data_IF_215981282492
#
_entry.id   IF_215981282492
#
_cell.length_a   1.000
_cell.length_b   1.000
_cell.length_c   1.000
_cell.angle_alpha   90.00
_cell.angle_beta   90.00
_cell.angle_gamma   90.00
#
_symmetry.space_group_name_H-M   'P 1'
#
loop_
_entity.id
_entity.type
_entity.pdbx_description
1 polymer ?
#
# COMPACT_ATOMS: atom_id res chain seq x y z
N UNK A 1 -43.04 -32.25 -14.43
CA UNK A 1 -42.98 -31.03 -13.50
C UNK A 1 -41.85 -30.12 -13.82
N UNK A 2 -42.03 -29.33 -14.55
CA UNK A 2 -41.12 -28.32 -15.30
C UNK A 2 -40.61 -27.11 -14.01
N UNK A 3 -38.97 -27.52 -13.66
CA UNK A 3 -38.41 -26.52 -12.95
C UNK A 3 -38.99 -25.11 -13.10
N UNK A 4 -39.86 -24.55 -12.02
CA UNK A 4 -39.47 -23.34 -11.49
C UNK A 4 -38.74 -22.85 -10.76
N UNK A 5 -37.66 -21.87 -11.04
CA UNK A 5 -37.07 -21.17 -10.13
C UNK A 5 -37.67 -20.16 -10.27
N UNK A 6 -38.20 -19.84 -8.87
CA UNK A 6 -38.65 -18.54 -8.26
C UNK A 6 -38.09 -17.31 -8.90
N UNK A 7 -38.96 -16.26 -9.64
CA UNK A 7 -38.74 -15.44 -10.06
C UNK A 7 -38.06 -13.91 -8.81
N UNK A 8 -38.23 -14.66 -7.76
CA UNK A 8 -37.85 -13.86 -6.29
C UNK A 8 -36.22 -14.05 -6.58
N UNK A 9 -35.51 -15.10 -7.26
CA UNK A 9 -33.81 -15.46 -6.85
C UNK A 9 -33.67 -14.36 -8.45
N UNK A 10 -34.44 -14.54 -9.57
CA UNK A 10 -33.39 -13.73 -10.39
C UNK A 10 -33.66 -12.25 -10.61
N UNK A 11 -34.49 -11.35 -9.67
CA UNK A 11 -34.73 -10.03 -9.33
C UNK A 11 -33.22 -10.06 -8.14
N UNK A 12 -33.35 -10.12 -6.84
CA UNK A 12 -32.50 -10.54 -6.53
C UNK A 12 -30.27 -10.28 -7.19
N UNK A 13 -30.86 -11.31 -8.16
CA UNK A 13 -29.59 -11.48 -9.13
C UNK A 13 -29.15 -9.91 -9.59
N UNK A 14 -30.31 -9.12 -10.03
CA UNK A 14 -29.94 -7.84 -11.09
C UNK A 14 -30.05 -6.87 -9.66
N UNK A 15 -29.99 -6.88 -8.91
CA UNK A 15 -30.50 -6.01 -7.78
C UNK A 15 -29.15 -5.77 -7.26
N UNK A 16 -28.63 -7.55 -6.44
CA UNK A 16 -27.00 -7.26 -5.80
C UNK A 16 -26.25 -6.78 -6.87
N UNK A 17 -26.03 -6.73 -8.00
CA UNK A 17 -24.84 -6.62 -9.22
C UNK A 17 -24.60 -5.36 -9.09
N UNK A 18 -25.59 -4.25 -8.87
CA UNK A 18 -25.58 -2.86 -9.09
C UNK A 18 -24.38 -2.33 -8.02
N UNK A 19 -24.28 -2.68 -6.66
CA UNK A 19 -23.52 -1.62 -5.63
C UNK A 19 -21.62 -2.48 -6.40
N UNK A 20 -21.55 -3.32 -6.82
CA UNK A 20 -20.62 -4.31 -6.75
C UNK A 20 -19.75 -3.89 -7.67
N UNK A 21 -20.64 -3.83 -9.02
CA UNK A 21 -19.88 -3.01 -10.56
C UNK A 21 -20.07 -1.74 -10.21
N UNK A 22 -20.54 -1.27 -8.95
CA UNK A 22 -19.99 0.71 -9.48
C UNK A 22 -18.71 1.22 -9.58
N UNK A 23 -18.13 0.34 -9.04
CA UNK A 23 -16.35 0.99 -8.61
C UNK A 23 -15.97 0.82 -10.55
N UNK A 24 -16.14 0.08 -10.61
CA UNK A 24 -15.32 -0.34 -12.54
C UNK A 24 -16.77 0.44 -13.06
N UNK A 25 -18.00 0.57 -13.01
CA UNK A 25 -19.43 1.01 -13.70
C UNK A 25 -18.73 2.49 -14.07
N UNK A 26 -18.35 3.37 -12.86
CA UNK A 26 -18.26 4.51 -13.24
C UNK A 26 -16.95 5.15 -13.96
N UNK A 27 -15.72 3.91 -13.76
CA UNK A 27 -14.91 4.11 -14.88
C UNK A 27 -15.21 3.54 -16.03
N UNK A 28 -16.04 2.84 -16.04
CA UNK A 28 -16.47 2.02 -17.64
C UNK A 28 -17.66 3.24 -18.46
N UNK A 29 -18.32 3.94 -17.30
CA UNK A 29 -19.22 5.31 -17.69
C UNK A 29 -18.66 6.04 -17.96
N UNK A 30 -17.33 6.37 -17.31
CA UNK A 30 -16.89 7.79 -17.22
C UNK A 30 -15.48 7.35 -18.98
N UNK A 31 -15.71 6.75 -19.07
CA UNK A 31 -14.78 5.94 -20.77
C UNK A 31 -16.46 6.13 -21.59
N UNK A 32 -17.55 5.46 -21.38
CA UNK A 32 -18.30 5.71 -22.66
C UNK A 32 -18.76 7.57 -22.25
N UNK A 33 -18.48 8.22 -21.61
CA UNK A 33 -18.67 9.49 -21.95
C UNK A 33 -17.63 10.14 -22.30
N UNK A 34 -16.53 9.98 -22.48
CA UNK A 34 -15.33 10.25 -23.37
C UNK A 34 -16.15 10.00 -24.55
N UNK A 35 -16.12 8.57 -25.12
CA UNK A 35 -16.03 8.30 -26.51
C UNK A 35 -17.44 9.10 -26.92
N UNK A 36 -18.43 9.79 -26.54
CA UNK A 36 -19.66 10.41 -26.79
C UNK A 36 -18.82 11.68 -26.57
N UNK A 37 -17.54 12.44 -26.59
CA UNK A 37 -17.01 13.52 -26.54
C UNK A 37 -17.70 14.35 -25.15
N UNK A 38 -18.26 13.81 -24.35
CA UNK A 38 -18.60 14.18 -22.76
C UNK A 38 -17.69 14.79 -21.57
N UNK A 39 -17.02 15.08 -22.55
CA UNK A 39 -15.48 15.22 -21.41
C UNK A 39 -15.80 15.77 -20.10
N UNK A 40 -16.51 17.15 -20.06
CA UNK A 40 -16.88 17.52 -18.89
C UNK A 40 -17.64 16.86 -17.86
N UNK A 41 -18.65 16.14 -18.07
CA UNK A 41 -19.43 15.32 -17.21
C UNK A 41 -18.11 13.68 -16.89
N UNK A 42 -17.62 13.56 -18.27
CA UNK A 42 -16.43 12.78 -17.45
C UNK A 42 -15.54 12.37 -16.28
N UNK A 43 -15.29 13.96 -16.45
CA UNK A 43 -14.52 14.56 -15.50
C UNK A 43 -15.33 14.66 -13.89
N UNK A 44 -16.15 14.99 -13.86
CA UNK A 44 -17.09 14.92 -12.77
C UNK A 44 -17.50 13.55 -12.20
N UNK A 45 -17.63 13.09 -12.92
CA UNK A 45 -18.29 11.08 -12.79
C UNK A 45 -16.88 10.55 -11.85
N UNK A 46 -15.46 10.94 -12.86
CA UNK A 46 -14.16 10.02 -12.23
C UNK A 46 -13.74 10.87 -11.56
N UNK A 47 -13.56 12.70 -11.25
CA UNK A 47 -12.96 12.95 -9.87
C UNK A 47 -14.24 12.35 -8.85
N UNK A 48 -15.32 12.44 -8.84
CA UNK A 48 -16.27 12.47 -7.41
C UNK A 48 -15.66 11.31 -6.77
N UNK A 49 -15.81 9.90 -7.80
CA UNK A 49 -15.37 8.55 -7.77
C UNK A 49 -13.92 8.23 -7.64
N UNK A 50 -12.64 9.24 -7.34
CA UNK A 50 -11.56 8.46 -7.51
C UNK A 50 -11.38 8.14 -6.13
N UNK A 51 -11.99 8.86 -5.13
CA UNK A 51 -10.90 8.10 -3.71
C UNK A 51 -11.06 6.36 -3.76
N UNK A 52 -12.82 6.30 -4.08
CA UNK A 52 -13.26 4.86 -4.26
C UNK A 52 -12.90 3.91 -5.18
N UNK A 53 -12.06 4.38 -6.01
CA UNK A 53 -11.12 3.92 -7.14
C UNK A 53 -10.42 3.07 -6.56
N UNK A 54 -10.27 1.55 -7.25
CA UNK A 54 -9.01 0.88 -6.96
C UNK A 54 -8.23 0.86 -8.03
N UNK A 55 -8.42 1.42 -9.47
CA UNK A 55 -7.28 1.81 -10.55
C UNK A 55 -7.15 3.42 -10.54
N UNK A 56 -7.08 3.77 -9.21
CA UNK A 56 -6.76 5.40 -9.46
C UNK A 56 -5.47 6.15 -10.66
N UNK A 57 -4.77 4.74 -10.98
CA UNK A 57 -3.86 5.92 -11.83
C UNK A 57 -4.85 5.45 -13.46
N UNK A 58 -5.88 4.50 -13.76
CA UNK A 58 -6.60 5.02 -14.99
C UNK A 58 -7.54 6.14 -14.21
N UNK A 59 -7.88 6.52 -13.35
CA UNK A 59 -9.04 7.40 -13.22
C UNK A 59 -7.96 8.70 -13.68
N UNK A 60 -6.63 9.03 -13.03
CA UNK A 60 -5.99 10.11 -13.13
C UNK A 60 -5.57 10.47 -14.94
N UNK A 61 -5.37 9.22 -15.59
CA UNK A 61 -5.44 8.93 -17.03
C UNK A 61 -6.24 9.42 -17.79
N UNK A 62 -7.52 8.69 -17.60
CA UNK A 62 -8.68 8.94 -18.33
C UNK A 62 -9.05 10.86 -17.75
N UNK A 63 -8.80 11.30 -16.62
CA UNK A 63 -9.12 13.18 -16.23
C UNK A 63 -7.84 13.70 -17.15
N UNK A 64 -6.50 13.25 -17.69
CA UNK A 64 -5.61 14.16 -18.18
C UNK A 64 -6.14 13.99 -19.75
N UNK A 65 -6.66 12.70 -20.23
CA UNK A 65 -7.37 13.07 -21.50
C UNK A 65 -8.41 13.71 -21.37
N UNK A 66 -9.28 13.88 -20.91
CA UNK A 66 -10.59 14.90 -20.84
C UNK A 66 -10.12 16.44 -20.94
N UNK A 67 -8.94 16.58 -20.40
CA UNK A 67 -8.94 18.41 -19.97
C UNK A 67 -7.88 18.41 -21.49
N UNK A 68 -7.04 17.09 -21.80
CA UNK A 68 -6.82 17.98 -23.32
C UNK A 68 -7.63 17.94 -24.79
N UNK A 69 -8.69 16.99 -24.53
CA UNK A 69 -9.79 17.18 -25.52
C UNK A 69 -10.54 18.06 -25.20
N UNK A 70 -11.06 19.03 -24.15
CA UNK A 70 -11.58 20.41 -23.44
C UNK A 70 -10.83 21.27 -24.43
N UNK A 71 -9.39 21.33 -24.88
CA UNK A 71 -9.00 21.95 -25.47
C UNK A 71 -7.98 23.16 -23.88
N UNK A 72 -7.81 21.99 -22.71
CA UNK A 72 -7.16 22.77 -21.55
C UNK A 72 -5.82 21.99 -21.53
N UNK A 73 -5.13 22.19 -22.47
CA UNK A 73 -3.51 21.48 -23.31
C UNK A 73 -3.11 21.71 -21.79
N UNK A 74 -2.85 22.65 -20.51
CA UNK A 74 -1.93 23.04 -19.45
C UNK A 74 -2.09 21.79 -18.79
N UNK A 75 -3.63 21.97 -18.23
CA UNK A 75 -4.44 21.46 -17.24
C UNK A 75 -4.25 19.74 -17.72
N UNK A 76 -3.80 19.65 -18.98
CA UNK A 76 -3.77 17.97 -19.73
C UNK A 76 -2.23 17.71 -19.62
N UNK A 77 -1.30 18.22 -19.59
CA UNK A 77 0.02 18.14 -19.64
C UNK A 77 0.68 18.45 -18.38
N UNK A 78 0.05 19.04 -17.61
CA UNK A 78 0.12 19.00 -15.97
C UNK A 78 -0.16 17.97 -15.34
N UNK A 79 -1.55 17.33 -15.78
CA UNK A 79 -1.67 16.09 -14.82
C UNK A 79 -0.78 14.52 -15.74
N UNK A 80 -0.56 14.89 -16.89
CA UNK A 80 0.72 13.87 -17.04
C UNK A 80 1.43 13.87 -16.73
N UNK A 81 2.31 14.76 -16.41
CA UNK A 81 3.46 15.14 -15.50
C UNK A 81 3.27 14.73 -13.88
N UNK A 82 2.33 15.56 -13.55
CA UNK A 82 1.61 14.59 -12.11
C UNK A 82 1.77 13.13 -12.49
N UNK A 83 1.05 12.31 -13.12
CA UNK A 83 0.74 10.87 -13.08
C UNK A 83 2.54 10.37 -12.66
N UNK A 84 3.58 10.95 -13.65
CA UNK A 84 4.62 10.85 -14.14
C UNK A 84 5.48 11.03 -12.59
N UNK A 85 5.07 11.62 -12.10
CA UNK A 85 5.67 11.69 -10.50
C UNK A 85 5.60 10.96 -9.44
N UNK A 86 3.97 11.02 -9.34
CA UNK A 86 3.01 10.19 -8.78
C UNK A 86 3.23 8.42 -8.66
N UNK A 87 3.43 8.30 -9.78
CA UNK A 87 3.57 7.16 -9.79
C UNK A 87 5.07 6.06 -10.43
N UNK A 88 5.71 5.94 -9.66
CA UNK A 88 7.13 5.55 -10.01
C UNK A 88 7.37 4.27 -10.40
N UNK A 89 6.56 3.62 -10.60
CA UNK A 89 6.75 1.73 -11.19
C UNK A 89 5.84 1.78 -12.50
N UNK A 90 5.30 2.97 -13.33
CA UNK A 90 5.24 2.65 -14.55
C UNK A 90 5.83 1.62 -15.15
N UNK A 91 4.72 0.90 -15.89
CA UNK A 91 5.00 -0.42 -17.19
C UNK A 91 6.23 0.61 -18.13
N UNK A 92 6.83 0.22 -19.08
CA UNK A 92 7.10 0.99 -20.60
C UNK A 92 6.08 0.80 -21.24
N UNK A 93 4.66 0.38 -21.76
CA UNK A 93 3.80 0.65 -22.29
C UNK A 93 3.23 2.12 -21.60
N UNK A 94 2.55 2.51 -20.18
CA UNK A 94 1.99 2.97 -19.61
C UNK A 94 2.63 4.38 -19.88
N UNK A 95 4.49 4.16 -19.63
CA UNK A 95 5.02 5.41 -19.51
C UNK A 95 5.45 6.42 -21.07
N UNK A 96 5.25 5.38 -22.24
CA UNK A 96 4.92 5.39 -23.56
C UNK A 96 4.12 6.32 -23.70
N UNK A 97 2.84 5.42 -23.32
CA UNK A 97 1.38 6.40 -23.60
C UNK A 97 1.36 7.55 -23.21
N UNK A 98 1.91 8.17 -21.69
CA UNK A 98 1.93 9.41 -21.12
C UNK A 98 2.82 10.23 -22.27
N UNK A 99 3.99 10.13 -22.39
CA UNK A 99 4.78 10.50 -22.99
C UNK A 99 4.57 11.06 -24.46
N UNK A 100 3.72 9.57 -24.89
CA UNK A 100 3.06 10.27 -26.52
C UNK A 100 1.42 11.27 -26.16
N UNK A 101 1.01 11.15 -25.01
CA UNK A 101 -0.36 11.84 -25.02
C UNK A 101 -0.11 13.47 -24.10
N UNK A 102 1.49 13.48 -23.88
CA UNK A 102 1.62 15.27 -23.18
C UNK A 102 2.08 15.54 -24.93
N UNK A 103 2.72 14.45 -26.02
CA UNK A 103 3.20 15.61 -27.65
C UNK A 103 1.56 15.77 -28.12
N UNK A 104 0.72 14.84 -27.87
CA UNK A 104 -0.78 15.34 -28.35
C UNK A 104 -1.51 15.90 -27.87
N UNK A 105 -1.43 16.56 -26.43
CA UNK A 105 -1.87 17.79 -26.05
C UNK A 105 -1.61 18.94 -26.27
N UNK A 106 -1.80 19.26 -27.29
CA UNK A 106 -1.64 20.40 -27.93
C UNK A 106 -2.80 21.14 -29.14
N UNK A 107 -2.24 22.79 -29.21
CA UNK A 107 -3.14 22.99 -30.23
C UNK A 107 -3.05 22.48 -31.38
N UNK A 108 -4.00 22.50 -32.17
CA UNK A 108 -3.75 21.65 -34.03
C UNK A 108 -3.52 20.09 -33.89
N UNK A 109 -3.64 19.44 -32.70
CA UNK A 109 -2.92 18.13 -32.67
C UNK A 109 -3.71 17.18 -32.70
N UNK A 110 -3.84 15.87 -33.03
CA UNK A 110 -4.89 15.01 -32.29
C UNK A 110 -4.97 14.87 -31.51
N UNK A 111 -6.27 14.88 -30.52
CA UNK A 111 -5.86 14.47 -28.93
C UNK A 111 -5.80 13.34 -28.59
N UNK A 112 -5.49 13.33 -27.30
CA UNK A 112 -4.49 11.47 -27.21
C UNK A 112 -6.07 11.04 -27.03
N UNK A 113 -6.14 9.61 -27.45
CA UNK A 113 -7.04 8.70 -27.40
C UNK A 113 -6.91 8.10 -25.85
N UNK A 114 -8.41 7.90 -25.55
CA UNK A 114 -8.18 6.90 -24.33
C UNK A 114 -7.09 6.12 -23.76
N UNK A 115 -6.59 5.77 -23.02
CA UNK A 115 -5.47 4.44 -22.67
C UNK A 115 -6.59 3.45 -22.89
N UNK A 116 -5.62 2.50 -23.66
CA UNK A 116 -6.58 1.04 -23.78
C UNK A 116 -6.22 0.34 -22.79
N UNK A 117 -5.35 0.25 -21.84
CA UNK A 117 -5.57 -0.29 -20.63
C UNK A 117 -4.32 0.08 -19.40
N UNK A 118 -4.63 1.40 -19.00
CA UNK A 118 -3.24 1.52 -17.81
C UNK A 118 -3.06 0.73 -16.72
N UNK A 119 -2.23 0.06 -16.61
CA UNK A 119 -1.86 -0.74 -15.58
C UNK A 119 -0.46 -0.43 -14.91
N UNK A 120 -0.58 0.20 -13.54
CA UNK A 120 0.28 0.04 -12.67
C UNK A 120 0.00 -1.10 -11.79
N UNK A 121 0.69 -1.70 -11.25
CA UNK A 121 0.71 -2.64 -10.36
C UNK A 121 1.17 -1.95 -8.89
N UNK A 122 0.20 -1.37 -8.23
CA UNK A 122 0.56 -0.73 -7.26
C UNK A 122 0.56 -1.75 -5.94
N UNK A 123 1.92 -2.69 -5.69
CA UNK A 123 1.74 -3.82 -4.76
C UNK A 123 2.92 -2.96 -3.78
N UNK A 124 2.91 -3.25 -2.56
CA UNK A 124 3.64 -2.89 -2.07
C UNK A 124 5.10 -3.72 -1.70
N UNK A 125 5.26 -4.63 -2.77
CA UNK A 125 6.61 -5.11 -3.10
C UNK A 125 7.64 -4.10 -3.84
N UNK A 126 6.97 -2.62 -3.90
CA UNK A 126 7.81 -1.30 -4.31
C UNK A 126 8.71 -1.04 -3.27
N UNK A 127 8.77 -1.76 -1.92
CA UNK A 127 9.23 -1.58 -0.87
C UNK A 127 10.10 -2.71 -0.51
N UNK A 128 10.83 -3.65 -1.23
CA UNK A 128 11.03 -4.99 -0.77
C UNK A 128 12.33 -5.13 -0.07
N UNK A 129 12.79 -4.15 0.10
CA UNK A 129 14.65 -3.97 0.09
C UNK A 129 14.75 -4.47 1.76
N UNK A 130 13.98 -3.61 2.28
CA UNK A 130 13.47 -4.12 4.00
C UNK A 130 13.06 -5.37 4.48
N UNK A 131 13.00 -6.12 3.75
CA UNK A 131 11.49 -7.76 4.14
C UNK A 131 12.93 -8.68 3.88
N UNK A 132 14.21 -7.74 4.39
CA UNK A 132 15.36 -9.48 4.68
C UNK A 132 15.54 -9.54 6.12
N UNK A 133 15.41 -10.58 6.10
CA UNK A 133 15.67 -11.20 7.82
C UNK A 133 16.88 -11.27 8.30
N UNK A 134 16.91 -10.46 9.49
CA UNK A 134 18.15 -10.64 10.12
C UNK A 134 18.47 -12.60 10.72
N UNK A 135 19.58 -13.23 10.16
CA UNK A 135 19.66 -13.96 11.48
C UNK A 135 21.11 -13.81 11.82
N UNK A 136 20.98 -13.78 13.58
CA UNK A 136 22.20 -13.50 14.01
C UNK A 136 23.47 -14.53 13.84
N UNK A 137 22.85 -15.58 12.98
CA UNK A 137 24.48 -16.47 12.77
C UNK A 137 25.57 -16.25 12.09
N UNK A 138 25.08 -15.47 10.75
CA UNK A 138 26.22 -15.41 9.66
C UNK A 138 25.95 -14.15 9.53
N UNK A 139 27.56 -13.83 9.45
CA UNK A 139 27.48 -12.04 8.26
C UNK A 139 27.59 -12.40 7.28
N UNK A 140 25.89 -12.19 7.04
CA UNK A 140 25.25 -12.02 5.51
C UNK A 140 26.33 -10.76 5.01
N UNK A 141 26.78 -10.67 3.75
CA UNK A 141 27.54 -9.37 3.02
C UNK A 141 26.14 -8.80 2.56
N UNK A 142 25.65 -7.24 2.72
CA UNK A 142 24.68 -7.06 2.24
C UNK A 142 24.96 -7.17 0.69
N UNK A 143 23.56 -7.73 -0.17
CA UNK A 143 24.05 -7.50 -1.26
C UNK A 143 23.14 -6.22 -1.92
N UNK A 144 24.54 -5.28 -2.59
CA UNK A 144 23.99 -4.04 -2.86
C UNK A 144 23.21 -3.69 -4.00
N UNK A 145 22.57 -4.45 -4.42
CA UNK A 145 21.89 -4.43 -5.76
C UNK A 145 20.38 -4.83 -5.01
N UNK A 146 19.85 -3.81 -4.97
CA UNK A 146 18.65 -3.85 -5.00
C UNK A 146 17.73 -5.02 -5.48
N UNK A 147 17.19 -6.04 -5.32
CA UNK A 147 16.76 -6.88 -6.41
C UNK A 147 15.33 -6.39 -6.81
N UNK A 148 15.41 -5.58 -8.23
CA UNK A 148 14.51 -4.95 -8.66
C UNK A 148 13.18 -6.25 -9.24
N UNK A 149 11.72 -5.79 -8.64
CA UNK A 149 10.35 -6.29 -8.59
C UNK A 149 10.76 -6.20 -10.09
N UNK A 150 10.52 -7.48 -10.61
CA UNK A 150 9.75 -7.22 -12.41
C UNK A 150 8.53 -8.03 -12.32
N UNK A 151 7.48 -7.19 -12.82
CA UNK A 151 6.23 -7.53 -13.63
C UNK A 151 6.18 -8.14 -14.74
N UNK A 152 5.72 -9.40 -15.10
CA UNK A 152 6.02 -10.03 -16.31
C UNK A 152 4.63 -9.82 -17.29
N UNK A 153 3.44 -10.11 -16.37
CA UNK A 153 2.34 -9.26 -16.73
C UNK A 153 1.43 -9.60 -15.79
N UNK A 154 0.04 -8.35 -16.16
CA UNK A 154 -0.36 -8.26 -15.38
C UNK A 154 -1.95 -9.40 -15.47
N UNK A 155 -2.13 -9.74 -14.87
CA UNK A 155 -3.57 -10.53 -15.05
C UNK A 155 -4.61 -9.82 -13.84
N UNK A 156 -4.91 -8.54 -14.48
CA UNK A 156 -5.08 -7.41 -12.61
C UNK A 156 -7.10 -7.45 -12.93
N UNK A 157 -7.17 -8.12 -13.46
CA UNK A 157 -8.88 -7.72 -13.14
C UNK A 157 -9.85 -8.85 -13.32
N UNK A 158 -9.43 -9.93 -12.32
CA UNK A 158 -9.59 -11.53 -11.81
C UNK A 158 -10.21 -11.00 -10.88
N UNK A 159 -11.71 -10.36 -10.53
CA UNK A 159 -12.80 -10.12 -9.74
C UNK A 159 -13.10 -10.21 -7.97
N UNK A 160 -12.51 -8.88 -8.20
CA UNK A 160 -12.82 -7.75 -7.03
C UNK A 160 -14.56 -8.87 -6.63
N UNK A 161 -14.25 -9.02 -4.81
CA UNK A 161 -15.86 -9.86 -4.65
C UNK A 161 -16.28 -8.89 -3.40
N UNK A 162 -17.41 -7.63 -3.73
CA UNK A 162 -17.82 -7.07 -3.06
C UNK A 162 -18.19 -7.19 -1.67
N UNK A 163 -18.18 -6.59 -0.63
CA UNK A 163 -18.26 -7.12 0.89
C UNK A 163 -19.94 -7.09 0.96
N UNK A 164 -20.54 -6.79 0.22
CA UNK A 164 -21.85 -6.75 0.16
C UNK A 164 -22.74 -8.03 -0.85
N UNK A 165 -21.84 -8.52 -1.53
CA UNK A 165 -22.57 -9.97 -1.96
C UNK A 165 -22.84 -10.80 -1.06
N UNK A 166 -23.89 -11.92 -1.73
CA UNK A 166 -24.38 -12.78 -0.76
C UNK A 166 -23.66 -14.16 -0.42
N UNK A 167 -23.70 -14.99 0.03
CA UNK A 167 -22.90 -15.99 0.76
C UNK A 167 -22.50 -16.85 -0.38
N UNK A 168 -23.47 -17.24 -1.00
CA UNK A 168 -23.37 -18.33 -1.89
C UNK A 168 -22.86 -17.54 -3.27
N UNK A 169 -22.91 -16.41 -3.98
CA UNK A 169 -22.25 -16.03 -4.71
C UNK A 169 -20.52 -15.85 -4.16
N UNK A 170 -20.34 -15.01 -3.21
CA UNK A 170 -18.89 -15.28 -2.64
C UNK A 170 -18.33 -16.74 -2.91
N UNK A 171 -19.20 -17.87 -1.77
CA UNK A 171 -18.49 -19.16 -2.20
C UNK A 171 -18.21 -19.60 -3.65
N UNK A 172 -19.30 -19.24 -4.52
CA UNK A 172 -18.66 -19.86 -6.28
C UNK A 172 -17.52 -19.01 -6.68
N UNK A 173 -17.31 -18.04 -6.38
CA UNK A 173 -16.35 -17.16 -6.73
C UNK A 173 -15.04 -17.77 -5.89
N UNK A 174 -15.27 -18.05 -4.74
CA UNK A 174 -14.34 -18.23 -4.10
C UNK A 174 -13.51 -19.55 -4.48
N UNK A 175 -14.33 -20.63 -4.95
CA UNK A 175 -14.04 -21.93 -5.57
C UNK A 175 -13.54 -21.92 -6.91
N UNK A 176 -13.61 -21.39 -7.98
CA UNK A 176 -13.10 -20.77 -8.80
C UNK A 176 -11.96 -20.23 -8.33
N UNK A 177 -11.39 -19.35 -7.76
CA UNK A 177 -10.10 -18.84 -7.11
C UNK A 177 -9.41 -20.03 -6.73
N UNK A 178 -9.87 -21.16 -5.76
CA UNK A 178 -9.45 -21.88 -5.52
C UNK A 178 -8.75 -22.98 -6.64
N UNK A 179 -9.60 -23.11 -7.39
CA UNK A 179 -9.30 -24.02 -8.19
C UNK A 179 -8.67 -23.48 -9.60
N UNK A 180 -7.87 -22.31 -9.53
CA UNK A 180 -7.04 -21.40 -10.14
C UNK A 180 -6.10 -21.61 -9.50
N UNK A 181 -5.87 -21.20 -8.20
CA UNK A 181 -4.49 -21.52 -7.68
C UNK A 181 -4.08 -22.79 -7.09
N UNK A 182 -4.72 -23.80 -7.26
CA UNK A 182 -4.36 -25.08 -6.64
C UNK A 182 -3.93 -25.81 -8.41
N UNK A 183 -3.71 -25.25 -9.28
CA UNK A 183 -3.24 -25.45 -10.85
C UNK A 183 -2.22 -26.21 -10.72
N UNK A 184 -2.26 -27.59 -11.54
CA UNK A 184 -1.82 -28.65 -11.69
C UNK A 184 -0.98 -29.25 -9.94
N UNK A 185 -2.17 -29.49 -9.04
CA UNK A 185 -1.52 -29.72 -7.43
C UNK A 185 -0.47 -29.84 -6.92
N UNK A 186 0.50 -28.44 -7.37
CA UNK A 186 1.76 -28.16 -7.18
C UNK A 186 1.31 -27.14 -5.97
N UNK A 187 0.30 -26.37 -5.23
CA UNK A 187 -0.02 -25.99 -3.65
C UNK A 187 -1.52 -26.44 -4.13
N UNK A 188 -2.03 -26.56 -2.52
CA UNK A 188 -3.19 -27.07 -1.97
C UNK A 188 -3.61 -25.95 -1.24
N UNK A 189 -4.50 -25.15 -1.15
CA UNK A 189 -5.39 -24.55 0.01
C UNK A 189 -5.90 -25.47 0.27
N UNK A 190 -5.49 -25.75 1.97
CA UNK A 190 -5.95 -26.35 2.94
C UNK A 190 -7.13 -26.19 3.85
N UNK A 191 -7.75 -24.81 3.91
CA UNK A 191 -8.84 -24.18 4.55
C UNK A 191 -8.96 -23.22 3.94
N UNK A 192 -10.08 -22.26 3.95
CA UNK A 192 -10.36 -20.72 3.75
C UNK A 192 -11.73 -20.87 4.52
N UNK A 193 -11.40 -19.15 4.94
CA UNK A 193 -13.03 -19.07 5.94
C UNK A 193 -13.45 -17.42 4.97
N UNK A 194 -14.51 -17.18 4.48
CA UNK A 194 -15.36 -15.85 4.30
C UNK A 194 -15.64 -15.08 5.44
N UNK A 195 -15.31 -13.94 5.66
CA UNK A 195 -15.40 -13.08 6.89
C UNK A 195 -16.49 -12.01 6.44
N UNK A 196 -16.36 -10.83 7.00
CA UNK A 196 -16.93 -9.24 6.66
C UNK A 196 -16.26 -8.90 5.22
N UNK A 197 -15.07 -8.33 5.51
CA UNK A 197 -14.10 -8.20 4.80
C UNK A 197 -13.39 -8.77 4.11
N UNK A 198 -13.22 -10.10 4.81
CA UNK A 198 -11.88 -11.13 4.15
C UNK A 198 -12.33 -12.19 3.72
N UNK A 199 -11.15 -12.71 2.92
CA UNK A 199 -11.31 -14.56 2.53
C UNK A 199 -9.95 -14.58 2.81
N UNK A 200 -9.70 -15.44 3.77
CA UNK A 200 -8.35 -15.85 3.92
C UNK A 200 -8.48 -17.31 3.68
N UNK A 201 -7.21 -17.31 2.76
CA UNK A 201 -6.78 -18.86 2.04
C UNK A 201 -5.35 -19.06 3.39
N UNK A 202 -5.94 -20.61 3.30
CA UNK A 202 -4.69 -20.76 4.63
C UNK A 202 -4.22 -22.02 3.67
N UNK A 203 -3.05 -22.13 3.19
CA UNK A 203 -2.27 -23.43 2.67
C UNK A 203 -1.36 -23.97 4.05
N UNK A 204 -1.25 -23.50 5.08
CA UNK A 204 -0.75 -24.39 6.48
C UNK A 204 -1.40 -25.33 7.00
N UNK A 205 -2.73 -24.79 7.44
CA UNK A 205 -3.64 -25.87 8.32
C UNK A 205 -4.73 -26.43 7.46
N UNK A 206 -4.99 -27.61 7.39
CA UNK A 206 -5.83 -28.11 7.11
C UNK A 206 -7.38 -27.81 8.54
N UNK A 207 -7.06 -27.57 9.45
CA UNK A 207 -7.77 -26.67 9.96
C UNK A 207 -8.56 -25.66 10.38
N UNK A 208 -10.13 -25.89 10.27
CA UNK A 208 -10.83 -24.58 9.79
C UNK A 208 -10.65 -23.34 11.03
N UNK A 209 -10.74 -24.15 12.31
CA UNK A 209 -10.62 -23.14 13.59
C UNK A 209 -9.41 -21.81 13.30
N UNK A 210 -8.46 -22.67 13.10
CA UNK A 210 -7.18 -21.48 12.92
C UNK A 210 -7.41 -20.60 11.59
N UNK A 211 -7.86 -20.81 10.78
CA UNK A 211 -8.41 -20.19 9.22
C UNK A 211 -9.75 -19.01 9.61
N UNK A 212 -10.20 -19.49 10.91
CA UNK A 212 -11.64 -18.79 11.27
C UNK A 212 -11.11 -17.87 12.27
N UNK A 213 -9.74 -18.21 13.16
CA UNK A 213 -8.86 -16.81 14.16
C UNK A 213 -8.45 -16.40 13.62
N UNK A 214 -7.69 -16.28 12.65
CA UNK A 214 -7.02 -15.26 11.73
C UNK A 214 -8.01 -14.42 11.02
N UNK A 215 -8.74 -14.74 10.23
CA UNK A 215 -10.01 -14.07 10.14
C UNK A 215 -10.55 -13.14 11.24
N UNK A 216 -10.98 -13.48 12.22
CA UNK A 216 -11.32 -12.70 13.30
C UNK A 216 -10.54 -11.68 13.66
N UNK A 217 -9.00 -11.85 14.03
CA UNK A 217 -8.32 -11.22 13.71
C UNK A 217 -7.90 -9.77 12.99
N UNK A 218 -7.60 -10.52 11.78
CA UNK A 218 -7.70 -9.49 10.55
C UNK A 218 -8.74 -8.37 10.52
N UNK A 219 -9.77 -9.08 10.98
CA UNK A 219 -11.27 -8.19 10.93
C UNK A 219 -11.04 -6.98 12.07
N UNK A 220 -10.76 -7.68 13.32
CA UNK A 220 -10.35 -6.96 14.50
C UNK A 220 -9.57 -5.75 13.97
N UNK A 221 -8.14 -6.27 13.63
CA UNK A 221 -7.17 -5.00 13.61
C UNK A 221 -8.08 -4.00 12.49
N UNK A 222 -8.76 -4.51 11.28
CA UNK A 222 -9.34 -3.17 10.25
C UNK A 222 -10.30 -2.15 10.26
N UNK A 223 -10.94 -2.66 11.82
CA UNK A 223 -12.04 -2.04 12.18
C UNK A 223 -11.58 -1.38 13.17
N UNK A 224 -10.08 -1.39 13.75
CA UNK A 224 -9.06 -0.60 14.89
C UNK A 224 -8.39 0.73 13.85
N UNK A 225 -7.72 0.24 12.28
CA UNK A 225 -6.94 0.97 11.95
C UNK A 225 -8.59 2.01 11.38
N UNK A 226 -9.50 1.21 10.31
CA UNK A 226 -10.47 2.72 9.94
C UNK A 226 -10.77 3.54 11.04
N UNK A 227 -11.08 3.11 12.49
CA UNK A 227 -11.73 3.79 12.96
C UNK A 227 -11.00 4.81 14.23
N UNK A 228 -9.11 3.99 14.37
CA UNK A 228 -8.28 5.00 14.84
C UNK A 228 -7.49 6.47 13.47
N UNK A 229 -6.99 5.58 12.61
CA UNK A 229 -6.88 6.56 11.28
C UNK A 229 -7.86 7.23 10.82
N UNK A 230 -8.99 6.94 10.55
CA UNK A 230 -10.44 7.38 9.90
C UNK A 230 -9.86 6.68 8.31
N UNK A 231 -9.23 6.37 8.33
CA UNK A 231 -8.75 4.91 6.70
C UNK A 231 -10.22 4.23 6.71
N UNK A 232 -10.70 5.00 4.70
CA UNK A 232 -11.80 4.34 4.54
C UNK A 232 -11.06 2.74 4.15
N UNK A 233 -12.50 1.78 4.29
CA UNK A 233 -12.25 0.23 3.84
C UNK A 233 -12.44 -0.01 2.66
N UNK A 234 -11.89 -0.78 1.52
CA UNK A 234 -12.14 -0.63 0.63
C UNK A 234 -13.69 -1.77 0.10
N UNK A 235 -14.14 -1.08 -0.52
CA UNK A 235 -15.60 -1.55 -1.03
C UNK A 235 -16.10 -3.06 -1.14
N UNK A 236 -14.51 -4.01 -1.27
CA UNK A 236 -14.44 -5.05 -1.69
C UNK A 236 -13.87 -5.88 -0.57
N UNK A 237 -13.96 -7.60 -0.55
CA UNK A 237 -13.37 -8.14 -0.01
C UNK A 237 -11.78 -8.27 -0.13
N UNK A 238 -10.79 -8.35 1.00
CA UNK A 238 -9.44 -8.36 1.37
C UNK A 238 -8.92 -9.69 0.83
N UNK A 239 -8.31 -10.38 -0.09
CA UNK A 239 -7.92 -11.73 -0.44
C UNK A 239 -6.52 -12.06 0.31
N UNK A 240 -6.46 -12.68 1.26
CA UNK A 240 -5.51 -12.60 2.13
C UNK A 240 -4.94 -14.32 2.59
N UNK A 241 -3.75 -14.52 1.90
CA UNK A 241 -3.33 -15.54 1.77
C UNK A 241 -2.28 -15.73 2.77
N UNK A 242 -2.17 -17.23 3.43
CA UNK A 242 -1.02 -17.84 4.19
C UNK A 242 -0.29 -19.13 3.46
N UNK A 243 0.97 -18.56 3.51
CA UNK A 243 1.85 -19.57 2.87
C UNK A 243 2.93 -20.21 3.81
N UNK A 244 3.43 -21.47 2.92
CA UNK A 244 3.97 -22.50 4.00
C UNK A 244 5.56 -22.33 3.90
N UNK A 245 5.55 -21.74 2.71
CA UNK A 245 7.33 -20.92 2.29
C UNK A 245 7.28 -19.84 1.47
N UNK A 246 8.56 -19.16 1.54
CA UNK A 246 9.17 -18.50 0.52
C UNK A 246 9.03 -18.39 -0.56
N UNK A 247 9.42 -19.67 -1.35
CA UNK A 247 9.12 -20.50 -2.34
C UNK A 247 7.79 -20.84 -3.24
N UNK A 248 7.02 -20.85 -2.00
CA UNK A 248 5.47 -20.71 -2.21
C UNK A 248 5.08 -19.55 -2.49
N UNK A 249 5.32 -18.09 -1.81
CA UNK A 249 4.77 -16.55 -1.99
C UNK A 249 5.57 -16.45 -3.32
N UNK A 250 6.92 -17.16 -3.87
CA UNK A 250 7.42 -16.35 -5.03
C UNK A 250 6.63 -17.00 -6.13
N UNK A 251 6.12 -18.38 -6.24
CA UNK A 251 5.48 -18.64 -7.25
C UNK A 251 4.52 -18.52 -7.50
N UNK A 252 3.73 -17.88 -6.54
CA UNK A 252 1.96 -17.27 -6.35
C UNK A 252 2.36 -15.77 -6.70
N UNK A 253 3.03 -15.01 -6.36
CA UNK A 253 3.21 -13.66 -6.85
C UNK A 253 3.48 -13.70 -8.35
N UNK A 254 4.77 -14.82 -8.78
CA UNK A 254 5.12 -14.58 -10.06
C UNK A 254 3.98 -15.71 -10.57
N UNK A 255 3.21 -16.19 -10.61
CA UNK A 255 2.14 -16.78 -11.06
C UNK A 255 0.56 -15.84 -11.47
N UNK A 256 -0.13 -15.78 -10.19
CA UNK A 256 -1.39 -14.55 -9.97
C UNK A 256 -1.09 -13.66 -10.22
N UNK A 257 -0.05 -12.80 -9.55
CA UNK A 257 -0.11 -11.32 -10.08
C UNK A 257 1.42 -10.57 -10.63
N UNK A 258 1.85 -11.66 -11.72
CA UNK A 258 2.88 -11.30 -12.77
C UNK A 258 4.17 -10.95 -12.27
N UNK A 259 4.29 -11.04 -10.26
CA UNK A 259 5.12 -10.77 -10.11
C UNK A 259 6.45 -11.28 -9.32
N UNK A 260 8.05 -10.83 -9.86
CA UNK A 260 8.87 -11.59 -9.65
C UNK A 260 9.40 -10.98 -7.97
N UNK A 261 9.51 -11.82 -7.00
CA UNK A 261 9.61 -10.81 -5.41
C UNK A 261 11.42 -11.48 -5.67
N UNK A 262 12.10 -10.48 -4.50
CA UNK A 262 13.25 -10.82 -3.77
C UNK A 262 12.82 -12.26 -3.05
N UNK A 263 13.64 -13.18 -3.12
CA UNK A 263 13.46 -14.48 -2.23
C UNK A 263 13.52 -14.08 -0.70
N UNK A 264 13.73 -13.34 -0.23
CA UNK A 264 13.84 -12.34 0.93
C UNK A 264 12.61 -12.09 1.73
N UNK A 265 11.67 -11.86 0.59
CA UNK A 265 10.48 -11.23 0.57
C UNK A 265 9.91 -12.53 1.66
N UNK A 266 8.76 -11.79 2.93
CA UNK A 266 8.45 -12.88 3.55
C UNK A 266 6.75 -12.27 3.40
N UNK A 267 6.44 -10.90 2.69
CA UNK A 267 4.95 -10.79 2.68
C UNK A 267 5.24 -9.62 1.14
N UNK A 268 3.87 -9.32 0.89
CA UNK A 268 3.19 -8.28 0.13
C UNK A 268 1.52 -8.16 0.31
N UNK A 269 1.47 -6.95 -0.98
CA UNK A 269 -0.23 -6.98 -0.50
C UNK A 269 -0.06 -5.99 -2.48
N UNK A 270 -0.86 -6.47 -3.04
CA UNK A 270 -1.83 -5.96 -4.70
C UNK A 270 -3.05 -5.26 -4.20
N UNK A 271 -2.46 -3.65 -4.56
CA UNK A 271 -4.21 -2.92 -4.26
C UNK A 271 -5.20 -3.02 -5.64
N UNK A 272 -4.42 -3.74 -6.68
CA UNK A 272 -5.37 -3.58 -7.66
C UNK A 272 -6.32 -4.66 -7.49
N UNK A 273 -6.49 -5.82 -6.88
CA UNK A 273 -6.97 -6.82 -6.67
C UNK A 273 -7.58 -7.61 -5.14
N UNK A 274 -7.28 -6.60 -4.44
CA UNK A 274 -6.85 -6.46 -2.72
C UNK A 274 -6.39 -7.46 -2.42
N UNK A 275 -5.38 -8.28 -2.80
CA UNK A 275 -4.51 -9.26 -1.77
C UNK A 275 -3.40 -8.73 -1.17
N UNK A 276 -3.35 -9.24 -0.18
CA UNK A 276 -2.65 -9.78 1.18
C UNK A 276 -2.14 -11.04 1.08
N UNK A 277 -0.48 -11.38 1.16
CA UNK A 277 0.42 -12.57 1.14
C UNK A 277 1.31 -12.39 2.02
N UNK A 278 1.13 -13.55 2.84
CA UNK A 278 2.40 -13.78 4.24
C UNK A 278 2.74 -15.39 4.06
N UNK A 279 3.90 -15.33 4.27
CA UNK A 279 4.91 -16.49 4.90
C UNK A 279 4.88 -16.62 6.23
N UNK A 280 3.99 -17.39 6.52
CA UNK A 280 3.84 -17.36 8.42
C UNK A 280 3.14 -18.79 8.37
N UNK A 281 4.35 -19.68 8.84
CA UNK A 281 4.52 -21.39 8.83
C UNK A 281 3.67 -21.30 10.48
N UNK A 282 3.70 -20.60 11.31
CA UNK A 282 3.35 -20.41 12.51
C UNK A 282 2.16 -19.99 12.63
N UNK A 283 1.21 -19.49 11.49
CA UNK A 283 -0.18 -19.06 11.08
C UNK A 283 -0.38 -17.74 12.01
N UNK A 284 0.95 -16.48 12.53
CA UNK A 284 0.50 -15.52 12.70
C UNK A 284 0.43 -14.61 12.07
N UNK A 285 -0.58 -13.36 12.42
CA UNK A 285 -1.12 -11.91 11.69
C UNK A 285 0.05 -11.24 11.62
N UNK A 286 1.29 -10.48 12.14
CA UNK A 286 1.75 -10.01 12.35
C UNK A 286 2.14 -9.10 11.01
N UNK A 287 3.04 -10.35 10.25
CA UNK A 287 3.06 -9.59 8.55
C UNK A 287 2.27 -10.25 7.51
N UNK A 288 0.87 -10.16 8.23
CA UNK A 288 -0.55 -9.87 7.45
C UNK A 288 -0.97 -8.74 7.47
N UNK A 289 -0.77 -7.89 9.01
CA UNK A 289 -0.99 -6.86 9.62
C UNK A 289 -0.35 -5.82 8.76
N UNK A 290 1.12 -6.24 8.66
CA UNK A 290 1.96 -5.29 7.70
C UNK A 290 1.59 -4.67 6.42
N UNK A 291 0.85 -5.85 5.60
CA UNK A 291 0.22 -6.18 4.15
C UNK A 291 -0.71 -5.72 4.26
N UNK A 292 -1.63 -5.09 5.01
CA UNK A 292 -3.22 -5.36 5.25
C UNK A 292 -2.57 -3.25 5.51
N UNK A 293 -2.05 -3.13 6.27
CA UNK A 293 -1.75 -1.23 6.49
C UNK A 293 -1.48 -0.43 5.42
N UNK A 294 -0.05 -1.80 4.44
CA UNK A 294 0.22 -1.14 3.35
C UNK A 294 -0.89 -0.88 2.17
N UNK A 295 -1.91 -2.21 1.93
CA UNK A 295 -2.94 -2.01 1.20
C UNK A 295 -4.28 -0.76 1.56
N UNK A 296 -4.17 -0.52 2.97
CA UNK A 296 -5.19 0.88 3.46
C UNK A 296 -4.81 2.14 3.11
N UNK A 297 -3.03 1.93 3.19
CA UNK A 297 -2.22 3.49 3.32
C UNK A 297 -2.41 3.60 1.66
N UNK A 298 -2.11 2.81 0.75
CA UNK A 298 -2.12 2.83 -0.67
C UNK A 298 -3.57 3.18 -1.25
N UNK A 299 -4.54 2.55 -0.84
CA UNK A 299 -5.88 2.99 -1.20
C UNK A 299 -6.69 4.11 -0.61
N UNK A 300 -5.85 4.63 0.81
CA UNK A 300 -6.56 5.99 1.18
C UNK A 300 -5.00 7.35 0.81
N UNK A 301 -4.38 7.09 0.70
CA UNK A 301 -2.91 7.96 0.92
C UNK A 301 -1.80 7.48 -0.19
N UNK A 302 -2.50 7.68 -1.67
CA UNK A 302 -1.10 6.74 -2.47
C UNK A 302 0.16 7.35 -2.74
N UNK A 303 0.11 8.54 -2.32
CA UNK A 303 1.34 9.28 -2.18
C UNK A 303 2.13 10.14 -1.08
N UNK A 304 1.66 9.05 0.22
CA UNK A 304 2.40 9.05 1.55
C UNK A 304 3.60 8.72 1.21
N UNK A 305 4.54 9.61 1.82
CA UNK A 305 6.38 9.21 1.91
C UNK A 305 6.57 7.70 2.56
N UNK A 306 7.76 7.40 2.01
CA UNK A 306 8.09 5.99 1.97
C UNK A 306 8.19 5.76 3.73
N UNK A 307 8.49 6.99 4.54
CA UNK A 307 9.19 6.14 5.94
C UNK A 307 7.65 6.08 6.78
N UNK A 308 6.73 6.92 6.72
CA UNK A 308 5.30 6.63 7.48
C UNK A 308 4.70 5.31 6.84
N UNK A 309 4.46 5.25 5.43
CA UNK A 309 4.27 3.65 4.82
C UNK A 309 4.97 2.94 5.36
N UNK A 310 6.22 2.36 4.99
CA UNK A 310 6.66 1.43 5.66
C UNK A 310 6.95 1.54 7.46
N UNK A 311 7.07 2.67 7.59
CA UNK A 311 6.82 2.35 9.38
C UNK A 311 5.85 2.52 9.99
N UNK A 312 4.35 2.29 9.43
CA UNK A 312 2.96 2.66 10.44
C UNK A 312 3.05 0.72 9.85
N UNK A 313 3.06 0.34 9.09
CA UNK A 313 3.09 -0.90 8.66
C UNK A 313 3.85 -1.77 9.54
N UNK A 314 5.23 -1.59 9.66
CA UNK A 314 6.23 -2.27 10.40
C UNK A 314 5.70 -1.95 11.66
N UNK A 315 5.51 -0.43 12.52
CA UNK A 315 4.85 -1.33 13.48
C UNK A 315 3.84 -2.14 14.29
N UNK A 316 2.82 -2.45 13.75
CA UNK A 316 1.83 -3.33 13.44
C UNK A 316 2.18 -4.73 13.17
N UNK A 317 3.70 -4.84 12.48
CA UNK A 317 4.03 -6.15 12.09
C UNK A 317 3.89 -7.21 13.74
N UNK A 318 4.45 -6.27 14.98
CA UNK A 318 4.73 -7.09 16.37
C UNK A 318 3.53 -6.02 17.35
N UNK A 319 2.27 -6.40 17.17
CA UNK A 319 1.64 -5.46 17.88
C UNK A 319 0.67 -6.36 19.04
N UNK A 320 -0.07 -5.54 19.81
CA UNK A 320 -0.54 -6.30 21.16
C UNK A 320 -2.15 -5.30 21.18
N UNK A 321 -3.29 -5.94 21.52
CA UNK A 321 -4.35 -5.35 22.37
C UNK A 321 -4.36 -5.11 23.67
N UNK A 322 -4.89 -3.63 23.63
CA UNK A 322 -4.56 -2.98 25.11
C UNK A 322 -5.55 -2.38 25.24
N UNK A 323 -6.60 -2.24 25.85
CA UNK A 323 -7.60 -1.00 26.16
C UNK A 323 -8.72 -0.78 24.67
N UNK A 324 -8.91 -1.62 24.30
CA UNK A 324 -9.46 -1.67 22.59
C UNK A 324 -8.71 -0.69 21.45
N UNK A 325 -7.32 -0.92 21.96
CA UNK A 325 -6.71 -0.31 21.06
C UNK A 325 -5.73 -1.55 20.52
N UNK A 326 -5.45 -1.25 19.40
CA UNK A 326 -4.04 -2.17 18.87
C UNK A 326 -2.62 -1.28 19.32
N UNK A 327 -1.86 -2.29 19.92
CA UNK A 327 -0.58 -0.87 20.27
C UNK A 327 1.08 -1.88 19.42
N UNK A 328 1.37 -1.08 18.80
CA UNK A 328 2.55 -1.32 18.30
C UNK A 328 3.86 -1.79 19.11
N UNK A 329 4.80 -2.74 19.18
CA UNK A 329 5.36 -2.99 19.69
C UNK A 329 7.06 -2.88 20.11
N UNK A 330 8.05 -2.82 20.91
CA UNK A 330 9.53 -3.02 20.46
C UNK A 330 9.76 -4.37 19.54
N UNK A 331 10.82 -4.59 18.34
CA UNK A 331 10.75 -6.10 18.20
C UNK A 331 12.65 -5.54 17.77
N UNK A 332 12.81 -7.10 17.28
CA UNK A 332 14.68 -7.07 16.46
C UNK A 332 15.08 -5.97 15.86
N UNK A 333 14.10 -4.82 14.85
CA UNK A 333 14.83 -3.80 14.68
C UNK A 333 15.09 -2.57 15.50
N UNK A 334 14.98 -3.07 17.05
CA UNK A 334 15.48 -2.53 17.86
C UNK A 334 17.23 -2.36 17.84
N UNK A 335 17.54 -3.33 17.95
CA UNK A 335 18.68 -4.14 17.64
C UNK A 335 19.57 -3.20 16.41
N UNK A 336 18.91 -3.71 15.23
CA UNK A 336 19.69 -2.81 14.11
C UNK A 336 19.76 -1.48 14.63
N UNK A 337 18.61 -0.53 14.55
CA UNK A 337 19.22 0.87 15.25
C UNK A 337 20.82 0.84 16.36
N UNK A 338 20.63 0.11 16.97
CA UNK A 338 21.41 0.14 18.51
C UNK A 338 22.74 0.08 17.61
N UNK A 339 23.14 -1.51 17.28
CA UNK A 339 24.05 -1.63 16.53
C UNK A 339 24.55 -0.52 15.63
N UNK A 340 23.63 0.32 15.16
CA UNK A 340 23.93 0.88 13.66
C UNK A 340 24.36 2.18 14.67
N UNK A 341 23.69 2.87 15.46
CA UNK A 341 24.14 3.78 16.39
C UNK A 341 25.68 3.59 17.26
N UNK A 342 25.23 2.84 17.65
CA UNK A 342 27.03 2.46 18.67
C UNK A 342 28.33 2.43 17.74
N UNK A 343 28.43 2.22 16.54
CA UNK A 343 29.32 2.09 15.61
C UNK A 343 29.89 4.05 15.24
N UNK A 344 28.62 4.63 15.01
CA UNK A 344 28.64 5.97 14.68
C UNK A 344 29.20 6.51 16.22
N UNK A 345 28.71 6.53 17.32
CA UNK A 345 29.46 6.77 18.70
C UNK A 345 31.36 6.70 18.69
N UNK A 346 31.14 5.44 18.01
CA UNK A 346 32.37 4.59 18.29
C UNK A 346 33.81 5.69 16.74
N UNK A 347 33.27 6.06 15.75
CA UNK A 347 33.98 6.83 14.94
C UNK A 347 33.94 8.08 15.33
N UNK A 348 33.27 8.48 15.88
CA UNK A 348 33.39 10.08 16.50
C UNK A 348 34.50 10.04 17.00
N UNK A 349 34.73 9.31 17.97
CA UNK A 349 35.68 9.16 18.95
C UNK A 349 37.20 8.82 17.90
N UNK A 350 37.32 7.76 16.95
CA UNK A 350 38.07 7.55 16.47
C UNK A 350 38.90 8.70 15.58
N UNK A 351 38.51 10.00 14.99
CA UNK A 351 39.02 11.25 15.22
C UNK A 351 39.46 10.78 13.25
N UNK A 352 38.88 10.68 12.23
CA UNK A 352 39.60 11.24 10.88
C UNK A 352 39.00 9.62 9.81
N UNK A 353 38.78 10.06 8.49
CA UNK A 353 38.49 9.77 7.54
C UNK A 353 36.98 8.93 7.14
N UNK A 354 36.35 9.01 7.55
CA UNK A 354 34.72 8.15 7.22
C UNK A 354 33.51 9.43 7.73
N UNK A 355 33.72 10.63 7.95
CA UNK A 355 32.75 11.33 8.51
C UNK A 355 32.09 12.03 7.59
N UNK A 356 32.57 12.09 6.00
CA UNK A 356 31.74 13.00 5.34
C UNK A 356 30.37 11.63 4.30
N UNK A 357 30.70 10.60 4.79
CA UNK A 357 29.87 9.59 4.41
C UNK A 357 28.55 8.99 5.15
N UNK A 358 29.24 8.93 6.59
CA UNK A 358 27.93 8.94 7.86
C UNK A 358 27.00 10.15 8.05
N UNK A 359 27.77 10.96 7.85
CA UNK A 359 26.99 12.78 8.47
C UNK A 359 26.28 13.02 7.73
N UNK A 360 26.10 12.36 6.11
CA UNK A 360 25.42 13.02 5.29
C UNK A 360 23.91 12.00 5.04
N UNK A 361 24.23 10.26 5.50
CA UNK A 361 23.19 9.58 5.33
C UNK A 361 22.45 9.18 6.64
N UNK A 362 23.27 9.17 7.76
CA UNK A 362 22.92 8.79 8.66
C UNK A 362 23.17 9.92 10.51
N UNK A 363 24.13 11.10 9.49
CA UNK A 363 24.49 11.71 10.85
C UNK A 363 23.57 12.32 11.67
N UNK A 364 23.64 13.77 11.99
CA UNK A 364 22.54 14.94 12.54
C UNK A 364 21.34 15.33 12.09
N UNK A 365 21.60 15.09 10.98
CA UNK A 365 20.30 15.48 9.79
C UNK A 365 19.23 14.19 9.63
N UNK A 366 19.88 12.98 10.33
CA UNK A 366 19.15 11.95 10.01
C UNK A 366 17.63 11.53 9.89
N UNK A 367 16.47 12.36 10.95
CA UNK A 367 15.16 12.62 10.29
C UNK A 367 14.87 13.68 9.91
N UNK A 368 15.65 14.44 9.65
CA UNK A 368 15.33 15.55 8.18
C UNK A 368 15.25 14.45 7.07
N UNK A 369 16.01 14.10 7.30
CA UNK A 369 16.65 13.16 5.92
C UNK A 369 15.76 12.12 5.48
N UNK A 370 15.30 11.15 6.63
CA UNK A 370 14.41 10.46 6.75
C UNK A 370 12.96 10.62 6.05
N UNK A 371 12.46 12.06 6.58
CA UNK A 371 11.33 12.53 7.04
C UNK A 371 11.45 12.92 5.23
N UNK A 372 12.33 13.38 4.34
CA UNK A 372 12.24 13.99 3.59
C UNK A 372 12.75 13.01 2.06
N UNK A 373 13.06 11.85 2.77
CA UNK A 373 13.52 10.77 1.55
C UNK A 373 12.66 10.67 0.95
N UNK A 374 12.71 10.42 -0.90
CA UNK A 374 11.90 9.76 -1.61
C UNK A 374 11.87 8.32 -1.42
N UNK A 375 11.47 7.55 -2.00
CA UNK A 375 11.48 6.39 -2.66
C UNK A 375 12.78 5.76 -2.91
N UNK A 376 13.80 6.25 -4.08
CA UNK A 376 14.95 6.00 -4.35
C UNK A 376 15.97 5.95 -3.49
N UNK A 377 16.12 7.10 -2.80
CA UNK A 377 17.13 7.40 -1.47
C UNK A 377 16.61 6.34 -0.28
N UNK A 378 15.32 6.34 -0.21
CA UNK A 378 14.83 5.29 1.09
C UNK A 378 15.44 3.65 1.02
N UNK A 379 15.39 3.58 -0.37
CA UNK A 379 16.10 1.46 -0.62
C UNK A 379 17.21 1.55 -0.56
N UNK A 380 18.16 2.98 -0.73
CA UNK A 380 19.74 3.02 -0.66
C UNK A 380 20.52 2.15 0.79
N UNK A 381 19.51 1.89 1.56
CA UNK A 381 19.73 1.46 3.01
C UNK A 381 18.83 1.26 4.28
N UNK A 382 18.30 0.10 3.14
CA UNK A 382 17.14 -0.28 3.72
C UNK A 382 16.55 -0.84 4.78
N UNK A 383 17.93 -1.46 5.35
CA UNK A 383 17.37 -2.42 6.73
C UNK A 383 17.10 -1.27 7.99
N UNK A 384 17.96 -0.31 7.93
CA UNK A 384 18.04 0.99 9.05
C UNK A 384 16.50 1.01 8.35
N UNK A 385 16.94 2.21 7.29
CA UNK A 385 15.47 3.33 7.42
C UNK A 385 14.46 2.49 7.69
N UNK A 386 14.14 1.39 7.41
CA UNK A 386 13.06 0.71 7.87
C UNK A 386 13.17 0.31 9.02
N UNK A 387 14.03 0.20 10.25
CA UNK A 387 14.21 0.03 11.48
C UNK A 387 13.55 1.76 11.88
N UNK A 388 14.32 2.42 11.34
CA UNK A 388 14.07 3.73 11.82
C UNK A 388 13.19 4.42 11.70
N UNK A 389 12.09 3.99 10.26
CA UNK A 389 10.67 4.49 10.32
C UNK A 389 9.77 3.87 11.37
N UNK A 390 9.87 2.48 11.67
CA UNK A 390 9.46 1.67 12.62
C UNK A 390 9.28 2.57 13.91
N UNK A 391 10.70 2.63 14.52
CA UNK A 391 10.56 3.17 16.04
C UNK A 391 10.42 4.96 15.82
N UNK A 392 10.24 5.25 14.76
CA UNK A 392 9.84 6.58 14.93
C UNK A 392 8.09 6.53 14.56
N UNK A 393 7.66 5.77 13.93
CA UNK A 393 6.26 5.71 13.94
C UNK A 393 5.94 5.16 15.77
N UNK A 394 6.56 4.09 16.06
CA UNK A 394 6.17 3.96 17.67
C UNK A 394 6.74 5.18 18.90
N UNK A 395 7.59 5.73 18.48
CA UNK A 395 7.52 6.94 19.61
C UNK A 395 6.41 8.38 19.14
N UNK A 396 5.95 8.22 17.71
CA UNK A 396 4.75 8.90 17.52
C UNK A 396 3.38 8.19 18.48
N UNK A 397 3.65 6.73 18.27
CA UNK A 397 2.26 6.47 19.02
C UNK A 397 2.71 6.47 20.43
N UNK A 398 3.76 6.32 21.15
CA UNK A 398 3.92 7.00 22.66
C UNK A 398 3.55 8.11 22.98
N UNK A 399 4.24 8.82 22.51
CA UNK A 399 3.58 10.63 22.39
C UNK A 399 1.99 10.81 21.95
N UNK A 400 1.39 10.24 21.78
CA UNK A 400 -0.38 10.45 21.52
C UNK A 400 -0.19 11.17 19.81
N UNK A 401 0.81 11.14 19.16
CA UNK A 401 0.81 12.28 17.97
C UNK A 401 0.51 11.70 16.35
N UNK A 402 0.55 9.61 16.86
CA UNK A 402 0.05 9.05 15.59
C UNK A 402 -1.09 9.35 14.67
N UNK A 403 -2.10 9.45 15.43
CA UNK A 403 -3.57 9.67 15.30
C UNK A 403 -3.88 11.30 14.67
N UNK A 404 -3.20 12.21 15.58
CA UNK A 404 -3.28 13.35 15.19
C UNK A 404 -2.60 13.85 13.98
N UNK A 405 -1.50 13.04 13.73
CA UNK A 405 -0.90 13.10 11.99
C UNK A 405 -1.56 12.40 11.19
N UNK A 406 -2.64 11.60 11.11
CA UNK A 406 -3.40 11.06 10.42
C UNK A 406 -4.64 11.47 10.09
N UNK A 407 -5.58 12.52 11.09
CA UNK A 407 -6.00 13.21 11.37
C UNK A 407 -5.63 14.48 9.66
N UNK A 408 -4.12 14.81 10.03
CA UNK A 408 -3.96 15.83 9.03
C UNK A 408 -4.01 15.24 7.56
N UNK A 409 -3.01 14.18 7.37
CA UNK A 409 -3.25 13.35 6.31
C UNK A 409 -4.82 13.17 5.71
N UNK A 410 -5.85 12.85 6.67
CA UNK A 410 -6.98 13.25 6.15
C UNK A 410 -7.75 14.28 5.67
N UNK A 411 -7.04 15.32 6.25
CA UNK A 411 -7.67 17.01 6.10
C UNK A 411 -7.07 17.20 4.45
N UNK A 412 -5.87 16.52 4.31
CA UNK A 412 -4.98 16.81 2.94
C UNK A 412 -5.84 15.95 1.76
N UNK A 413 -5.55 14.78 2.27
CA UNK A 413 -6.10 13.54 0.92
C UNK A 413 -8.21 13.72 0.86
N UNK A 414 -8.40 14.27 1.79
CA UNK A 414 -10.14 14.37 1.90
C UNK A 414 -10.69 15.44 2.42
N UNK A 415 -10.47 16.82 2.29
CA UNK A 415 -10.48 18.40 1.91
C UNK A 415 -11.77 18.62 1.08
N UNK A 416 -11.07 18.47 -0.56
CA UNK A 416 -11.88 19.00 -1.88
C UNK A 416 -12.50 17.72 -2.46
N UNK A 417 -13.64 17.95 -2.13
CA UNK A 417 -15.00 17.02 -2.66
C UNK A 417 -15.64 18.07 -3.63
N UNK A 418 -15.41 19.06 -3.43
CA UNK A 418 -16.49 20.42 -4.15
C UNK A 418 -16.31 20.95 -5.44
N UNK A 419 -14.86 21.09 -5.73
CA UNK A 419 -14.48 21.85 -6.90
C UNK A 419 -13.01 21.68 -6.97
N UNK A 420 -12.88 20.73 -7.66
CA UNK A 420 -11.28 20.29 -8.01
C UNK A 420 -11.13 20.68 -9.52
N UNK A 421 -10.76 22.16 -9.57
CA UNK A 421 -9.94 22.37 -10.75
C UNK A 421 -8.76 22.38 -10.29
N UNK A 422 -7.98 21.88 -11.02
CA UNK A 422 -6.21 22.09 -11.06
C UNK A 422 -5.26 22.08 -9.80
N UNK A 423 -6.12 21.94 -8.80
CA UNK A 423 -5.27 22.04 -7.00
C UNK A 423 -4.97 20.43 -6.66
N UNK A 424 -5.33 19.81 -7.37
CA UNK A 424 -4.29 18.33 -6.98
C UNK A 424 -3.00 18.38 -6.90
N UNK A 425 -2.41 19.97 -7.80
CA UNK A 425 -0.89 20.58 -7.98
C UNK A 425 -0.40 19.96 -6.57
N UNK A 426 0.80 19.15 -6.72
CA UNK A 426 1.87 19.83 -6.10
C UNK A 426 2.06 19.17 -4.20
N UNK A 427 1.07 18.91 -3.70
CA UNK A 427 0.89 19.05 -2.40
C UNK A 427 1.87 17.53 -2.12
N UNK A 428 3.28 18.13 -2.51
CA UNK A 428 4.03 17.66 -1.80
C UNK A 428 3.89 18.30 0.04
N UNK A 429 2.84 17.96 0.63
CA UNK A 429 2.66 17.93 2.16
C UNK A 429 4.58 18.02 2.41
N UNK A 430 4.75 18.88 3.14
CA UNK A 430 5.46 18.68 3.78
C UNK A 430 5.36 18.23 4.95
N UNK A 431 5.75 16.84 5.62
CA UNK A 431 5.47 15.81 7.02
C UNK A 431 6.08 16.99 7.85
N UNK A 432 7.10 17.57 7.86
CA UNK A 432 7.37 18.55 9.04
C UNK A 432 6.87 19.88 9.45
N UNK A 433 6.38 20.51 8.12
CA UNK A 433 5.19 21.26 8.67
C UNK A 433 3.59 20.34 9.42
N UNK A 434 3.69 19.21 8.72
CA UNK A 434 1.97 18.77 9.39
C UNK A 434 2.52 18.32 11.06
N UNK A 435 3.79 17.78 11.30
CA UNK A 435 4.73 17.34 12.79
C UNK A 435 4.44 18.46 13.67
N UNK A 436 5.39 19.95 13.28
CA UNK A 436 5.12 21.12 13.88
C UNK A 436 3.93 21.65 13.94
N UNK A 437 2.79 21.13 13.10
CA UNK A 437 1.60 21.48 13.72
C UNK A 437 1.06 20.97 15.17
N UNK A 438 1.18 19.56 14.61
CA UNK A 438 0.20 18.58 15.69
C UNK A 438 1.11 18.07 16.94
N UNK A 439 2.29 18.99 16.87
CA UNK A 439 3.28 19.06 18.53
C UNK A 439 3.09 20.50 19.35
N UNK A 440 2.35 21.04 18.64
CA UNK A 440 2.18 23.13 18.83
C UNK A 440 3.37 23.60 18.82
N UNK A 441 4.47 23.28 17.51
CA UNK A 441 5.19 23.87 17.28
C UNK A 441 6.56 23.78 17.15
N UNK A 442 6.77 22.04 18.10
CA UNK A 442 8.15 21.32 17.68
C UNK A 442 9.00 21.34 16.79
N UNK A 443 10.19 22.02 17.20
CA UNK A 443 11.11 22.14 15.72
C UNK A 443 11.34 20.37 15.15
N UNK A 444 12.40 20.79 14.03
CA UNK A 444 12.79 19.57 13.69
C UNK A 444 13.76 18.78 14.75
N UNK A 445 14.55 20.07 15.26
CA UNK A 445 15.66 20.15 16.22
C UNK A 445 14.99 19.27 17.48
N UNK A 446 14.21 19.87 18.16
CA UNK A 446 13.52 19.32 19.04
C UNK A 446 12.75 17.90 19.02
N UNK A 447 12.44 17.19 17.70
CA UNK A 447 11.90 15.89 17.17
C UNK A 447 13.25 14.66 17.13
N UNK A 448 14.43 15.60 17.13
CA UNK A 448 15.70 14.74 16.71
C UNK A 448 15.87 14.24 18.11
N UNK A 449 15.88 15.34 18.82
CA UNK A 449 16.89 15.41 20.67
C UNK A 449 15.80 14.25 21.62
N UNK A 450 14.69 14.82 21.34
CA UNK A 450 13.38 13.72 22.07
C UNK A 450 13.36 12.57 21.29
N UNK A 451 13.40 12.46 20.23
CA UNK A 451 13.31 11.05 19.91
C UNK A 451 14.96 9.84 20.04
N UNK A 452 15.85 10.78 19.83
CA UNK A 452 16.96 9.97 20.51
C UNK A 452 17.22 9.50 21.45
N UNK A 453 16.66 10.43 22.58
CA UNK A 453 16.53 10.23 24.09
C UNK A 453 15.43 9.45 24.34
N UNK A 454 14.39 9.38 23.56
CA UNK A 454 13.23 7.81 24.14
C UNK A 454 13.85 6.94 23.15
N UNK A 455 14.90 6.92 22.33
CA UNK A 455 15.38 5.75 21.84
C UNK A 455 16.28 4.73 22.81
N UNK A 456 16.60 5.89 23.33
CA UNK A 456 18.09 5.55 24.53
C UNK A 456 17.28 4.88 25.62
N UNK A 457 16.22 6.00 26.07
CA UNK A 457 15.67 5.19 27.34
C UNK A 457 14.63 4.32 26.78
N UNK A 458 13.95 3.59 26.08
CA UNK A 458 13.50 3.03 25.51
C UNK A 458 13.91 1.74 25.19
N UNK A 459 14.95 1.52 24.19
CA UNK A 459 15.62 0.83 23.75
C UNK A 459 16.79 -0.04 24.70
N UNK A 460 16.93 0.59 25.71
CA UNK A 460 17.79 0.30 27.10
C UNK A 460 17.25 -0.88 27.98
N UNK A 461 16.12 -0.50 28.26
CA UNK A 461 15.05 -1.16 29.50
C UNK A 461 14.42 -2.38 28.94
N UNK A 462 14.37 -2.57 27.77
CA UNK A 462 13.76 -4.31 27.37
C UNK A 462 14.66 -5.10 27.90
N UNK A 463 15.37 -5.74 29.20
CA UNK A 463 15.78 -6.84 29.37
C UNK A 463 14.61 -7.88 28.89
N UNK A 464 15.29 -8.36 27.92
CA UNK A 464 15.06 -9.92 27.63
C UNK A 464 14.53 -11.27 28.51
#
# INVERSE_FOLDING_TARGET
MKNFIPYTILLAFLLNSYESTAQQAFIKEGRELIDKGHYKDAIKLLDANWRVAINKLEVDLLIAVCYCNLGKYDEGVSEFNNIKSRYINLNKNTQYYISESINKCRPGEVSPSKPIQALAVIASVRWSAGKEFYFPSDHIKYNKNPSTVKIVQTRVNEELIPYTWSNELTKIKVQNTINKINYKNKYKINSYYISKNFIVYNFVSNNNSKTIELAKELERNLVFYSNYYKMTIPPYKINAFIVKSQAQLNDIALRHHGISLNPNNIGYSVTNDLSILSYAPNQTTGTLNHELIHLLLNFNYPFLKPWVNEGLASLYESNEWKDNKVIGLPNWRGDVIRDNLYEEEKEVIRGDILKNRYEDTYGWNFLDNLINMDSNEFNRHPLLNHAMARYFCLYLQDKGLLQPLFNEYNKIYFANTGTLSSSYKSVKHDDMEILFKISNGLTMFNYQYDFRKWLHSGIGDLEY
#
